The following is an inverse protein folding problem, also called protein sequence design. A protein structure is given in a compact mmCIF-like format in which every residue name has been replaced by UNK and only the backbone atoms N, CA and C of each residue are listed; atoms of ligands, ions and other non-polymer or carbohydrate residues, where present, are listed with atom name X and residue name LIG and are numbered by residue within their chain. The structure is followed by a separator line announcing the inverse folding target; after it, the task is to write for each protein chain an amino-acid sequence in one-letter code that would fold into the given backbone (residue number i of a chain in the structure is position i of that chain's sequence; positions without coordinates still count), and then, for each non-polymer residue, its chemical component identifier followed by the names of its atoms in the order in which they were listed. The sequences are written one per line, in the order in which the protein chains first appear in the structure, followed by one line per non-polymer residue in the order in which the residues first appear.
data_IF_603098955416
#
_entry.id   IF_603098955416
#
_cell.length_a   1.000
_cell.length_b   1.000
_cell.length_c   1.000
_cell.angle_alpha   90.00
_cell.angle_beta   90.00
_cell.angle_gamma   90.00
#
_symmetry.space_group_name_H-M   'P 1'
#
loop_
_entity.id
_entity.type
_entity.pdbx_description
1 polymer ?
#
# COMPACT_ATOMS: atom_id res chain seq x y z
N UNK A 1 -26.65 19.01 19.48
CA UNK A 1 -25.22 18.79 18.87
C UNK A 1 -25.03 20.15 18.18
N UNK A 2 -23.98 20.62 18.45
CA UNK A 2 -23.15 21.61 16.86
C UNK A 2 -22.86 20.90 17.01
N UNK A 3 -23.40 20.83 15.14
CA UNK A 3 -22.85 20.08 14.02
C UNK A 3 -21.32 21.05 14.00
N UNK A 4 -20.26 20.47 13.50
CA UNK A 4 -19.02 21.04 13.75
C UNK A 4 -19.02 20.70 12.18
N UNK A 5 -18.41 21.90 11.39
CA UNK A 5 -18.55 22.25 9.71
C UNK A 5 -17.57 21.91 9.64
N UNK A 6 -16.61 21.04 9.31
CA UNK A 6 -15.14 20.72 9.04
C UNK A 6 -15.31 20.81 7.41
N UNK A 7 -14.22 21.79 7.16
CA UNK A 7 -13.67 22.23 6.06
C UNK A 7 -12.64 21.36 5.52
N UNK A 8 -12.83 20.25 4.41
CA UNK A 8 -12.69 19.35 3.07
C UNK A 8 -11.39 20.09 2.40
N UNK A 9 -11.31 21.16 2.41
CA UNK A 9 -10.99 22.11 1.15
C UNK A 9 -11.92 22.09 -0.26
N UNK A 10 -11.50 22.03 -1.47
CA UNK A 10 -12.19 22.40 -2.52
C UNK A 10 -12.07 20.84 -2.86
N UNK A 11 -13.68 20.25 -3.12
CA UNK A 11 -13.76 19.12 -3.89
C UNK A 11 -13.31 18.49 -5.16
N UNK A 12 -12.87 19.57 -5.69
CA UNK A 12 -11.84 19.17 -7.36
C UNK A 12 -10.69 19.58 -6.98
N UNK A 13 -10.32 19.83 -5.90
CA UNK A 13 -9.07 21.18 -5.88
C UNK A 13 -9.08 22.56 -6.76
N UNK A 14 -8.13 23.01 -6.28
CA UNK A 14 -7.84 24.02 -8.19
C UNK A 14 -7.86 23.29 -9.35
N UNK A 15 -7.50 24.24 -10.24
CA UNK A 15 -7.24 23.63 -11.78
C UNK A 15 -5.98 22.34 -10.93
N UNK A 16 -6.71 21.22 -11.36
CA UNK A 16 -5.90 20.31 -10.98
C UNK A 16 -4.40 20.18 -11.88
N UNK A 17 -3.40 20.65 -10.77
CA UNK A 17 -1.94 20.37 -11.10
C UNK A 17 -1.50 18.78 -11.57
N UNK A 18 -0.69 18.89 -12.59
CA UNK A 18 -0.48 17.26 -13.43
C UNK A 18 -0.26 16.53 -12.48
N UNK A 19 0.49 16.87 -11.00
CA UNK A 19 0.96 16.24 -9.95
C UNK A 19 0.25 16.87 -8.22
N UNK A 20 -0.62 16.31 -7.35
CA UNK A 20 -0.36 16.75 -5.99
C UNK A 20 0.62 15.77 -4.81
N UNK A 21 1.21 16.10 -4.45
CA UNK A 21 1.63 15.62 -2.78
C UNK A 21 0.58 14.71 -2.21
N UNK A 22 0.52 13.63 -2.43
CA UNK A 22 0.17 12.74 -1.23
C UNK A 22 0.98 11.92 0.18
N UNK A 23 0.11 11.40 1.10
CA UNK A 23 1.22 10.77 1.99
C UNK A 23 1.79 10.02 1.06
N UNK A 24 1.30 8.85 0.51
CA UNK A 24 1.69 7.74 -0.22
C UNK A 24 3.07 7.66 -1.60
N UNK A 25 2.59 9.11 -1.97
CA UNK A 25 3.26 9.65 -2.87
C UNK A 25 4.88 10.35 -2.22
N UNK A 26 4.44 10.78 -1.24
CA UNK A 26 5.37 11.45 -0.82
C UNK A 26 6.34 10.73 -0.18
N UNK A 27 5.87 9.11 0.49
CA UNK A 27 6.92 8.12 0.96
C UNK A 27 7.64 7.31 0.01
N UNK A 28 7.14 7.32 -0.99
CA UNK A 28 7.74 6.91 -2.51
C UNK A 28 8.71 7.71 -2.87
N UNK A 29 8.92 8.99 -2.68
CA UNK A 29 10.12 9.56 -3.06
C UNK A 29 10.92 9.55 -2.51
N UNK A 30 11.20 10.28 -0.66
CA UNK A 30 11.42 9.84 0.08
C UNK A 30 12.18 8.63 0.21
N UNK A 31 11.60 7.45 -0.32
CA UNK A 31 12.31 6.17 -0.33
C UNK A 31 12.93 5.99 -1.59
N UNK A 32 12.74 6.56 -2.38
CA UNK A 32 13.38 6.61 -4.24
C UNK A 32 12.85 7.38 -5.16
N UNK A 33 13.87 8.60 -4.97
CA UNK A 33 13.12 9.47 -6.44
C UNK A 33 12.83 8.54 -7.35
N UNK A 34 14.00 8.06 -8.19
CA UNK A 34 13.59 7.47 -9.25
C UNK A 34 12.13 6.24 -9.22
N UNK A 35 11.98 5.64 -7.80
CA UNK A 35 10.69 4.89 -7.64
C UNK A 35 9.44 5.68 -7.72
N UNK A 36 9.38 6.64 -7.27
CA UNK A 36 8.31 7.51 -7.35
C UNK A 36 8.46 7.87 -8.80
N UNK A 37 9.09 8.52 -9.35
CA UNK A 37 9.25 8.78 -11.30
C UNK A 37 8.21 8.06 -11.73
N UNK A 38 9.15 5.90 -11.78
CA UNK A 38 8.92 5.20 -12.12
C UNK A 38 6.95 4.81 -12.35
N UNK A 39 6.74 4.56 -10.95
CA UNK A 39 5.22 4.91 -10.37
C UNK A 39 4.31 5.82 -11.16
N UNK A 40 5.04 6.78 -11.67
CA UNK A 40 3.88 7.73 -12.40
C UNK A 40 4.25 7.56 -14.23
N UNK A 41 4.64 6.08 -14.40
CA UNK A 41 4.97 6.27 -16.17
C UNK A 41 3.93 5.19 -16.85
N UNK A 42 2.74 4.99 -15.66
CA UNK A 42 1.88 4.10 -16.38
C UNK A 42 2.33 2.38 -16.33
N UNK A 43 3.23 2.22 -15.87
CA UNK A 43 3.63 0.91 -16.24
C UNK A 43 2.98 -0.11 -14.93
N UNK A 44 2.51 -1.59 -15.39
CA UNK A 44 1.93 -2.29 -14.87
C UNK A 44 2.09 -2.67 -13.53
N UNK A 45 0.26 -2.58 -12.73
CA UNK A 45 1.02 -2.44 -10.89
C UNK A 45 0.82 -4.14 -10.33
N UNK A 46 1.79 -4.29 -9.42
CA UNK A 46 2.25 -5.47 -8.92
C UNK A 46 0.56 -5.40 -7.68
N UNK A 47 -0.25 -6.24 -7.43
CA UNK A 47 -1.32 -6.22 -6.52
C UNK A 47 -0.95 -7.58 -5.25
N UNK A 48 -1.41 -7.56 -4.17
CA UNK A 48 -0.53 -9.12 -3.40
C UNK A 48 -1.81 -9.11 -2.27
N UNK A 49 -1.93 -10.78 -1.97
CA UNK A 49 -2.79 -10.63 -0.87
C UNK A 49 -3.24 -9.70 0.51
N UNK A 50 -1.73 -9.16 1.23
CA UNK A 50 -1.83 -8.05 2.22
C UNK A 50 -2.68 -6.88 1.93
N UNK A 51 -2.46 -6.46 0.30
CA UNK A 51 -3.20 -5.46 -0.51
C UNK A 51 -4.61 -5.61 -0.15
N UNK A 52 -4.74 -6.91 -0.84
CA UNK A 52 -6.29 -7.01 -1.07
C UNK A 52 -6.91 -7.48 0.80
N UNK A 53 -5.98 -7.76 1.45
CA UNK A 53 -6.65 -7.93 3.18
C UNK A 53 -7.19 -6.88 3.25
N UNK A 54 -6.17 -5.52 3.24
CA UNK A 54 -5.61 -4.07 3.88
C UNK A 54 -7.27 -3.93 3.03
N UNK A 55 -7.59 -3.32 2.10
CA UNK A 55 -8.84 -2.70 1.85
C UNK A 55 -10.04 -3.19 1.35
N UNK A 56 -9.66 -4.56 1.83
CA UNK A 56 -11.40 -5.38 2.40
C UNK A 56 -11.99 -4.92 3.84
N UNK A 57 -10.58 -4.70 4.65
CA UNK A 57 -10.63 -4.12 6.00
C UNK A 57 -11.65 -2.86 5.96
N UNK A 58 -10.43 -1.90 5.31
CA UNK A 58 -10.55 -0.82 5.12
C UNK A 58 -11.93 -0.52 4.91
N UNK A 59 -12.23 -0.82 4.10
CA UNK A 59 -13.94 -0.40 2.74
C UNK A 59 -15.08 -1.30 4.04
N UNK A 60 -14.70 -2.17 4.56
CA UNK A 60 -15.62 -2.80 5.44
C UNK A 60 -16.32 -1.72 6.35
N UNK A 61 -14.91 -1.22 7.27
CA UNK A 61 -14.71 -0.91 8.10
C UNK A 61 -15.69 0.94 7.99
N UNK A 62 -15.23 1.08 6.45
CA UNK A 62 -15.84 2.13 5.90
C UNK A 62 -17.77 2.49 5.90
N UNK A 63 -18.05 1.04 5.21
CA UNK A 63 -19.00 0.80 4.98
C UNK A 63 -19.91 0.83 6.25
N UNK A 64 -19.86 -0.18 7.48
CA UNK A 64 -20.15 -0.49 8.31
C UNK A 64 -20.39 1.06 9.33
N UNK A 65 -19.53 1.75 9.38
CA UNK A 65 -19.55 3.05 10.06
C UNK A 65 -20.32 4.18 9.21
N UNK A 66 -20.42 4.33 7.75
CA UNK A 66 -21.39 4.63 6.73
C UNK A 66 -23.30 4.25 7.01
N UNK A 67 -23.45 3.14 7.83
CA UNK A 67 -24.73 2.76 7.76
C UNK A 67 -25.81 3.56 8.49
N UNK A 68 -26.87 4.14 7.60
CA UNK A 68 -28.04 4.91 8.47
C UNK A 68 -28.73 3.21 9.40
N UNK A 69 -28.82 3.81 10.58
CA UNK A 69 -29.59 2.81 11.03
C UNK A 69 -30.65 3.11 11.01
N UNK A 70 -31.76 3.13 10.13
CA UNK A 70 -33.39 3.63 10.22
C UNK A 70 -33.88 2.38 10.53
N UNK A 71 -34.93 2.28 11.22
CA UNK A 71 -36.21 1.40 11.71
C UNK A 71 -35.75 0.33 12.71
N UNK A 72 -34.15 -0.07 13.03
CA UNK A 72 -34.22 -1.34 14.39
C UNK A 72 -34.61 -0.99 15.94
N UNK A 73 -34.89 -1.66 16.63
CA UNK A 73 -35.18 -1.51 17.65
C UNK A 73 -34.00 -1.19 18.38
N UNK A 74 -33.85 -0.41 19.41
CA UNK A 74 -32.10 0.16 20.22
C UNK A 74 -31.54 -1.00 20.91
N UNK A 75 -32.41 -2.25 20.96
CA UNK A 75 -31.91 -3.12 22.06
C UNK A 75 -31.72 -4.36 21.03
N UNK A 76 -31.74 -4.04 19.89
CA UNK A 76 -31.54 -5.51 18.78
C UNK A 76 -29.57 -5.32 19.13
N UNK A 77 -30.04 -7.22 19.30
CA UNK A 77 -28.39 -8.05 19.47
C UNK A 77 -28.28 -8.74 18.36
N UNK A 78 -27.12 -9.64 18.19
CA UNK A 78 -26.16 -10.37 16.66
C UNK A 78 -26.64 -9.47 15.57
N UNK A 79 -26.60 -8.19 15.15
CA UNK A 79 -26.93 -7.14 14.25
C UNK A 79 -25.46 -7.33 13.46
N UNK A 80 -24.50 -6.65 14.50
CA UNK A 80 -23.01 -6.67 14.09
C UNK A 80 -22.73 -7.52 13.58
N UNK A 81 -22.35 -8.81 13.96
CA UNK A 81 -21.68 -9.65 13.34
C UNK A 81 -21.99 -10.17 12.17
N UNK A 82 -23.27 -10.40 12.20
CA UNK A 82 -23.92 -10.41 10.71
C UNK A 82 -23.95 -9.70 9.17
N UNK A 83 -23.67 -8.02 9.73
CA UNK A 83 -23.62 -7.30 8.93
C UNK A 83 -21.62 -6.50 8.69
N UNK A 84 -21.28 -6.99 9.95
CA UNK A 84 -20.03 -7.24 9.37
C UNK A 84 -19.67 -8.62 8.47
N UNK A 85 -20.03 -9.93 8.23
CA UNK A 85 -19.86 -10.57 7.53
C UNK A 85 -20.38 -10.64 5.94
N UNK A 86 -21.51 -9.81 5.85
CA UNK A 86 -22.01 -9.29 4.72
C UNK A 86 -21.71 -8.17 4.02
N UNK A 87 -20.67 -7.19 4.75
CA UNK A 87 -19.87 -6.23 4.18
C UNK A 87 -18.28 -6.96 3.39
N UNK A 88 -18.38 -7.78 4.37
CA UNK A 88 -16.61 -8.08 4.63
C UNK A 88 -16.58 -9.26 2.89
N UNK A 89 -17.52 -10.14 3.22
CA UNK A 89 -17.92 -10.87 1.94
C UNK A 89 -18.09 -9.92 0.69
N UNK A 90 -18.87 -8.90 0.87
CA UNK A 90 -19.15 -8.36 -0.55
C UNK A 90 -17.74 -7.60 -1.09
N UNK A 91 -16.72 -7.07 -0.18
CA UNK A 91 -15.44 -6.41 -0.29
C UNK A 91 -14.44 -7.31 -1.01
N UNK A 92 -14.86 -8.42 -0.04
CA UNK A 92 -13.88 -9.49 -0.41
C UNK A 92 -13.90 -10.56 -1.78
N UNK A 93 -15.54 -10.25 -2.40
CA UNK A 93 -15.40 -10.60 -3.66
C UNK A 93 -14.77 -9.45 -4.82
N UNK A 94 -15.36 -8.47 -4.52
CA UNK A 94 -14.96 -6.97 -5.70
C UNK A 94 -13.20 -6.88 -5.63
N UNK A 95 -12.86 -7.00 -4.27
CA UNK A 95 -10.93 -7.32 -4.37
C UNK A 95 -10.60 -8.32 -5.16
N UNK A 96 -11.09 -9.70 -5.05
CA UNK A 96 -10.92 -10.86 -5.53
C UNK A 96 -11.35 -10.54 -7.23
N UNK A 97 -11.99 -9.96 -7.68
CA UNK A 97 -12.00 -9.20 -9.35
C UNK A 97 -10.98 -8.42 -9.62
N UNK A 98 -10.89 -7.28 -8.60
CA UNK A 98 -9.73 -6.62 -9.21
C UNK A 98 -7.91 -6.75 -8.62
N UNK A 99 -7.73 -8.39 -8.05
CA UNK A 99 -6.76 -9.03 -8.22
C UNK A 99 -6.66 -9.31 -9.39
N UNK A 100 -7.57 -10.27 -9.69
CA UNK A 100 -7.44 -11.27 -11.04
C UNK A 100 -7.54 -10.36 -12.63
N UNK A 101 -8.12 -8.72 -12.53
CA UNK A 101 -7.94 -8.17 -13.33
C UNK A 101 -6.40 -7.32 -13.26
N UNK A 102 -5.77 -6.88 -12.22
CA UNK A 102 -4.24 -6.99 -12.01
C UNK A 102 -3.48 -7.44 -12.77
N UNK A 103 -2.14 -7.28 -13.76
CA UNK A 103 -1.50 -7.82 -14.82
C UNK A 103 -0.74 -8.51 -13.53
N UNK A 104 -0.20 -8.08 -12.86
CA UNK A 104 1.13 -8.20 -11.85
C UNK A 104 0.15 -8.76 -10.19
N UNK A 105 0.04 -10.17 -10.48
CA UNK A 105 -0.33 -10.66 -9.15
C UNK A 105 0.06 -12.16 -8.67
N UNK A 106 0.25 -12.26 -7.32
CA UNK A 106 0.51 -13.95 -7.19
C UNK A 106 -0.58 -14.88 -7.64
N UNK A 107 -0.41 -15.89 -7.02
CA UNK A 107 -1.90 -17.15 -6.66
C UNK A 107 -2.25 -16.37 -5.44
N UNK A 108 -3.78 -16.27 -5.85
CA UNK A 108 -4.59 -16.28 -4.91
C UNK A 108 -4.72 -17.10 -3.93
N UNK A 109 -5.10 -16.61 -2.66
CA UNK A 109 -4.77 -17.12 -0.86
C UNK A 109 -6.08 -16.89 -0.65
N UNK A 110 -7.47 -18.15 -0.61
CA UNK A 110 -8.79 -18.07 -0.09
C UNK A 110 -8.61 -18.36 1.60
N UNK A 111 -7.65 -19.07 2.13
CA UNK A 111 -7.55 -18.86 3.85
C UNK A 111 -6.90 -17.59 4.05
N UNK A 112 -7.15 -16.57 3.11
CA UNK A 112 -6.47 -15.21 3.92
C UNK A 112 -7.78 -14.51 4.49
N UNK A 113 -9.09 -15.01 3.51
CA UNK A 113 -10.57 -14.60 4.04
C UNK A 113 -10.30 -14.45 5.63
N UNK A 114 -9.81 -15.69 6.31
CA UNK A 114 -9.95 -15.71 7.82
C UNK A 114 -9.35 -14.29 8.48
N UNK A 115 -7.95 -13.63 8.13
CA UNK A 115 -7.41 -12.94 8.62
C UNK A 115 -8.28 -11.38 8.26
N UNK A 116 -9.28 -11.69 6.61
CA UNK A 116 -9.58 -9.96 6.72
C UNK A 116 -10.80 -10.17 7.66
N UNK A 117 -11.68 -11.42 8.30
CA UNK A 117 -12.29 -11.68 8.96
C UNK A 117 -11.76 -10.62 10.58
N UNK A 118 -10.78 -11.52 10.78
CA UNK A 118 -10.00 -11.37 12.28
C UNK A 118 -9.82 -9.85 12.92
N UNK A 119 -8.90 -9.41 11.54
CA UNK A 119 -8.50 -8.22 10.79
C UNK A 119 -10.21 -7.05 11.39
N UNK A 120 -10.98 -7.17 10.25
CA UNK A 120 -12.35 -6.25 10.70
C UNK A 120 -12.78 -6.14 12.09
N UNK A 121 -12.76 -7.76 13.05
CA UNK A 121 -13.58 -7.43 14.24
C UNK A 121 -12.62 -7.19 14.87
N UNK A 122 -10.96 -7.13 15.15
CA UNK A 122 -10.35 -6.51 15.47
C UNK A 122 -10.65 -4.68 15.40
N UNK A 123 -11.26 -3.86 14.65
CA UNK A 123 -11.01 -2.92 14.24
C UNK A 123 -12.27 -2.54 14.74
N UNK A 124 -13.64 -3.22 14.41
CA UNK A 124 -14.85 -2.91 15.82
C UNK A 124 -14.63 -2.87 17.05
N UNK A 125 -13.80 -3.91 17.28
CA UNK A 125 -13.27 -3.16 18.65
C UNK A 125 -12.51 -2.45 19.33
N UNK A 126 -11.74 -1.91 18.62
CA UNK A 126 -10.84 -0.55 18.76
C UNK A 126 -11.91 0.73 18.61
N UNK A 127 -12.89 0.48 17.80
CA UNK A 127 -14.09 1.69 17.63
C UNK A 127 -14.84 1.30 19.28
N UNK A 128 -15.04 0.18 19.29
CA UNK A 128 -15.69 -0.07 20.74
C UNK A 128 -15.33 0.81 21.78
N UNK A 129 -13.85 0.07 21.98
CA UNK A 129 -12.98 0.78 22.83
C UNK A 129 -12.76 2.29 22.86
N UNK A 130 -12.98 2.83 21.87
CA UNK A 130 -12.35 4.36 21.96
C UNK A 130 -13.59 4.64 22.55
N UNK A 131 -15.36 4.41 22.23
CA UNK A 131 -16.42 4.83 22.84
C UNK A 131 -16.22 3.96 24.27
N UNK A 132 -15.56 3.93 24.62
CA UNK A 132 -15.54 3.75 26.34
C UNK A 132 -16.39 2.42 26.77
N UNK A 133 -16.59 1.10 25.10
CA UNK A 133 -17.81 0.38 25.63
C UNK A 133 -16.78 -0.98 25.57
N UNK A 134 -16.53 -1.36 26.28
CA UNK A 134 -15.59 -2.46 27.00
C UNK A 134 -16.38 -3.73 27.14
N UNK A 135 -15.55 -4.48 26.84
CA UNK A 135 -15.78 -5.99 27.60
C UNK A 135 -17.13 -6.90 26.82
N UNK A 136 -17.50 -5.95 25.85
CA UNK A 136 -18.91 -5.77 25.09
C UNK A 136 -18.32 -7.08 23.84
N UNK A 137 -18.78 -8.30 23.61
CA UNK A 137 -19.01 -9.26 22.76
C UNK A 137 -19.42 -8.24 21.58
N UNK A 138 -19.23 -8.62 20.48
CA UNK A 138 -19.85 -8.21 19.10
C UNK A 138 -20.79 -8.30 18.77
N UNK A 139 -21.31 -9.64 19.21
CA UNK A 139 -22.74 -9.99 18.89
C UNK A 139 -23.47 -9.49 20.18
N UNK A 140 -23.34 -8.72 21.05
CA UNK A 140 -24.06 -8.56 22.53
C UNK A 140 -23.99 -6.75 22.35
N UNK A 141 -23.93 -6.25 21.37
CA UNK A 141 -23.42 -4.93 21.01
C UNK A 141 -24.81 -4.70 20.63
N UNK A 142 -25.71 -3.44 21.01
CA UNK A 142 -26.87 -3.07 21.37
C UNK A 142 -26.89 -1.83 19.57
N UNK A 143 -27.59 -1.86 19.11
CA UNK A 143 -27.93 0.00 17.92
C UNK A 143 -27.59 1.08 18.97
N UNK A 144 -27.82 0.94 20.16
CA UNK A 144 -27.76 2.18 20.57
C UNK A 144 -25.97 2.30 21.40
N UNK A 145 -25.58 1.33 21.49
CA UNK A 145 -24.26 1.10 21.95
C UNK A 145 -23.41 1.75 20.72
N UNK A 146 -23.86 1.36 18.88
CA UNK A 146 -23.61 1.97 18.43
C UNK A 146 -23.61 3.13 17.72
N UNK A 147 -24.66 3.73 18.19
CA UNK A 147 -25.18 5.35 17.98
C UNK A 147 -24.24 6.20 18.76
N UNK A 148 -23.41 5.41 19.90
CA UNK A 148 -22.48 6.31 20.78
C UNK A 148 -21.57 6.27 19.89
N UNK A 149 -20.59 5.14 19.35
CA UNK A 149 -19.76 5.35 18.35
C UNK A 149 -20.02 6.00 17.20
N UNK A 150 -21.05 6.11 16.62
CA UNK A 150 -21.34 7.04 15.32
C UNK A 150 -21.38 8.51 16.03
N UNK A 151 -21.82 8.28 17.30
CA UNK A 151 -21.82 10.21 17.60
C UNK A 151 -19.97 10.83 17.52
N UNK A 152 -19.08 9.72 18.38
CA UNK A 152 -17.21 9.93 17.99
C UNK A 152 -16.94 9.95 16.21
N UNK A 153 -17.41 9.35 15.03
CA UNK A 153 -16.99 9.28 14.39
C UNK A 153 -17.27 11.12 13.58
N UNK A 154 -16.59 11.50 13.31
CA UNK A 154 -16.93 13.12 12.42
C UNK A 154 -16.68 12.92 11.36
N UNK A 155 -15.76 11.75 10.48
CA UNK A 155 -16.00 11.66 9.57
C UNK A 155 -15.05 10.41 8.96
N UNK A 156 -15.48 9.26 7.88
CA UNK A 156 -15.09 8.39 7.22
C UNK A 156 -14.36 8.39 6.22
N UNK A 157 -13.07 8.01 5.47
CA UNK A 157 -12.69 8.29 4.29
C UNK A 157 -13.15 9.45 3.57
N UNK A 158 -12.69 10.57 4.54
CA UNK A 158 -12.16 12.32 4.36
C UNK A 158 -11.27 12.42 3.27
N UNK A 159 -11.68 12.87 1.83
CA UNK A 159 -10.69 13.39 1.23
C UNK A 159 -10.52 14.85 1.61
N UNK A 160 -9.49 15.35 1.79
CA UNK A 160 -8.31 16.86 2.35
C UNK A 160 -7.70 16.82 0.85
N UNK A 161 -8.22 18.28 0.57
CA UNK A 161 -7.49 18.73 -0.73
C UNK A 161 -6.97 20.48 0.09
N UNK A 162 -5.70 20.29 -0.09
CA UNK A 162 -5.15 22.62 0.25
C UNK A 162 -5.33 23.28 -0.26
N UNK A 163 -5.79 24.57 -0.08
CA UNK A 163 -6.40 25.51 -0.48
C UNK A 163 -5.12 25.83 -2.11
N UNK A 164 -4.10 25.36 -1.72
CA UNK A 164 -3.26 25.90 -2.80
C UNK A 164 -3.10 24.99 -4.05
N UNK A 165 -4.15 23.50 -3.65
CA UNK A 165 -4.05 22.67 -4.76
C UNK A 165 -2.76 21.49 -4.50
N UNK A 166 -1.98 22.11 -4.14
CA UNK A 166 -0.30 20.99 -3.90
C UNK A 166 -0.15 19.55 -3.65
N UNK A 167 -1.44 20.17 -1.79
CA UNK A 167 -1.25 19.01 -0.89
C UNK A 167 -2.65 17.99 -1.02
N UNK A 168 -2.94 16.70 -0.57
CA UNK A 168 -4.02 16.00 -0.82
C UNK A 168 -3.69 14.66 -0.02
N UNK A 169 -4.82 14.55 0.61
CA UNK A 169 -4.97 12.96 1.64
C UNK A 169 -6.78 12.67 1.84
N UNK A 170 -6.21 11.16 1.57
CA UNK A 170 -7.74 10.66 2.03
C UNK A 170 -7.61 10.31 3.66
N UNK A 171 -8.50 10.33 4.18
CA UNK A 171 -8.06 9.91 5.91
C UNK A 171 -9.04 8.51 6.09
N UNK A 172 -8.60 7.16 7.40
CA UNK A 172 -9.52 6.53 7.09
C UNK A 172 -10.27 7.08 8.14
N UNK A 173 -10.39 7.66 9.00
CA UNK A 173 -11.15 8.14 10.20
C UNK A 173 -11.12 9.37 10.56
N UNK A 174 -11.99 10.24 11.40
CA UNK A 174 -11.51 11.78 11.93
C UNK A 174 -12.67 11.52 13.27
N UNK A 175 -12.18 10.90 14.42
CA UNK A 175 -12.15 10.90 15.61
C UNK A 175 -12.94 12.68 16.35
N UNK A 176 -14.18 12.09 17.49
CA UNK A 176 -13.70 12.95 18.87
C UNK A 176 -12.75 12.45 19.42
N UNK A 177 -11.78 13.01 20.10
CA UNK A 177 -11.09 13.19 21.24
C UNK A 177 -11.92 13.20 22.61
N UNK A 178 -12.04 12.23 23.90
CA UNK A 178 -12.28 12.60 24.84
C UNK A 178 -11.20 12.76 26.24
N UNK A 179 -11.50 13.95 26.91
CA UNK A 179 -10.80 13.75 28.38
C UNK A 179 -11.11 12.52 29.05
N UNK A 180 -10.55 12.34 30.47
CA UNK A 180 -10.61 11.67 31.28
C UNK A 180 -12.09 11.77 31.78
N UNK A 181 -12.57 12.90 31.85
CA UNK A 181 -13.92 13.24 32.28
C UNK A 181 -14.89 13.21 31.16
N UNK A 182 -14.33 12.46 30.10
CA UNK A 182 -15.72 12.58 28.67
C UNK A 182 -16.05 13.50 28.44
N UNK A 183 -15.22 15.11 28.48
CA UNK A 183 -15.65 16.05 27.77
C UNK A 183 -14.71 16.11 26.20
N UNK A 184 -15.21 16.59 25.50
CA UNK A 184 -14.40 16.60 23.98
C UNK A 184 -13.38 17.51 24.30
N UNK A 185 -11.88 17.36 23.78
CA UNK A 185 -10.70 17.57 23.97
C UNK A 185 -10.30 17.87 22.62
N UNK A 186 -10.81 17.79 21.87
CA UNK A 186 -9.83 17.52 20.48
C UNK A 186 -10.25 16.70 19.39
N UNK A 187 -9.75 16.41 18.13
CA UNK A 187 -10.33 15.69 17.26
C UNK A 187 -8.89 14.47 16.97
N UNK A 188 -8.95 13.06 16.64
CA UNK A 188 -8.22 12.00 16.52
C UNK A 188 -8.00 11.67 14.97
N UNK A 189 -7.22 12.45 14.06
CA UNK A 189 -6.98 11.62 12.71
C UNK A 189 -6.53 10.14 13.06
N UNK A 190 -7.23 9.04 12.15
CA UNK A 190 -7.10 8.11 12.81
C UNK A 190 -6.76 7.23 10.96
N UNK A 191 -5.43 6.48 11.21
CA UNK A 191 -5.04 6.01 9.71
C UNK A 191 -4.78 4.23 10.67
N UNK A 192 -5.66 3.21 9.61
CA UNK A 192 -5.95 2.05 10.17
C UNK A 192 -4.89 1.18 9.65
N UNK A 193 -4.77 0.45 10.26
CA UNK A 193 -3.39 -0.42 10.01
C UNK A 193 -3.41 -1.89 9.97
N UNK A 194 -3.18 -2.80 8.62
CA UNK A 194 -3.65 -4.21 8.79
C UNK A 194 -1.74 -5.02 9.14
N UNK A 195 -0.91 -4.02 8.74
CA UNK A 195 0.77 -4.54 8.44
C UNK A 195 1.34 -4.65 10.03
N UNK A 196 2.12 -5.32 10.36
CA UNK A 196 2.81 -5.55 11.62
C UNK A 196 2.81 -4.06 12.55
N UNK A 197 2.67 -3.93 13.63
CA UNK A 197 2.78 -3.03 15.06
C UNK A 197 4.30 -2.63 14.50
N UNK A 198 4.71 -1.14 15.09
CA UNK A 198 6.15 -1.28 15.74
C UNK A 198 6.27 -1.97 16.98
N UNK A 199 7.70 -1.86 16.90
CA UNK A 199 8.03 -2.38 18.40
C UNK A 199 8.34 -1.36 19.45
N UNK A 200 8.55 -0.53 18.93
CA UNK A 200 9.01 0.65 19.98
C UNK A 200 8.50 2.02 19.70
N UNK A 201 8.67 2.64 18.47
CA UNK A 201 8.06 3.17 17.89
C UNK A 201 7.69 4.00 16.45
N UNK A 202 6.88 4.62 15.91
CA UNK A 202 6.72 4.61 14.52
C UNK A 202 7.32 4.69 13.82
N UNK A 203 7.38 4.05 12.53
CA UNK A 203 8.50 4.37 11.51
C UNK A 203 8.52 5.61 10.82
N UNK A 204 9.85 6.70 10.18
CA UNK A 204 9.94 8.06 9.82
C UNK A 204 8.33 7.77 8.87
N UNK A 205 8.13 6.53 8.00
CA UNK A 205 7.23 6.34 6.89
C UNK A 205 5.81 6.26 7.25
N UNK A 206 5.82 5.83 8.62
CA UNK A 206 4.03 6.27 9.09
C UNK A 206 4.16 7.57 9.72
N UNK A 207 4.59 7.77 10.71
CA UNK A 207 4.89 8.81 11.40
C UNK A 207 4.52 10.22 10.22
N UNK A 208 5.10 10.43 9.29
CA UNK A 208 5.25 11.50 8.76
C UNK A 208 3.91 11.51 7.88
N UNK A 209 2.99 10.16 7.39
CA UNK A 209 1.98 9.58 6.78
C UNK A 209 0.78 10.63 7.89
N UNK A 210 1.02 10.17 9.12
CA UNK A 210 0.10 10.64 10.16
C UNK A 210 0.20 12.31 10.62
N UNK A 211 1.55 12.92 10.64
CA UNK A 211 1.47 14.03 10.85
C UNK A 211 1.05 14.96 9.07
N UNK A 212 1.22 14.25 8.02
CA UNK A 212 0.89 14.71 6.72
C UNK A 212 -0.50 15.11 7.16
N UNK A 213 -1.39 14.07 7.16
CA UNK A 213 -2.88 14.15 7.45
C UNK A 213 -3.25 14.95 8.37
N UNK A 214 -2.79 15.34 9.63
CA UNK A 214 -2.66 16.12 10.81
C UNK A 214 -2.93 17.57 10.42
N UNK A 215 -1.68 17.86 9.67
CA UNK A 215 -1.08 19.30 9.69
C UNK A 215 -1.88 19.89 8.49
N UNK A 216 -2.38 18.42 7.10
CA UNK A 216 -3.40 19.27 5.76
C UNK A 216 -4.53 19.71 6.68
N UNK A 217 -5.21 18.69 7.51
CA UNK A 217 -6.22 18.85 7.82
C UNK A 217 -6.84 20.23 8.94
N UNK A 218 -5.21 20.75 9.60
CA UNK A 218 -5.22 21.89 10.19
C UNK A 218 -5.04 23.21 9.53
N UNK A 219 -3.95 23.01 8.36
CA UNK A 219 -3.81 23.98 7.05
C UNK A 219 -5.54 24.35 6.83
N UNK A 220 -6.31 23.41 6.40
CA UNK A 220 -7.48 23.48 5.97
C UNK A 220 -8.55 24.15 6.84
N UNK A 221 -8.48 23.53 8.41
CA UNK A 221 -9.38 24.22 9.17
C UNK A 221 -8.64 25.06 10.49
N UNK A 222 -8.14 26.38 9.71
CA UNK A 222 -7.53 27.42 10.83
C UNK A 222 -8.24 27.57 12.43
N UNK A 223 -9.23 27.01 12.50
CA UNK A 223 -10.15 27.04 13.76
C UNK A 223 -10.28 25.95 14.00
N UNK A 224 -9.12 24.92 14.10
CA UNK A 224 -9.82 23.58 14.56
C UNK A 224 -9.47 23.46 16.08
N UNK A 225 -10.06 21.87 16.80
CA UNK A 225 -9.62 21.98 18.21
C UNK A 225 -8.39 21.37 18.32
N UNK A 226 -7.39 21.56 19.14
CA UNK A 226 -6.12 19.94 19.31
C UNK A 226 -6.75 19.02 18.51
N UNK A 227 -5.35 18.77 17.99
CA UNK A 227 -5.98 17.14 17.08
C UNK A 227 -4.67 16.64 17.21
N UNK A 228 -4.59 15.31 17.43
CA UNK A 228 -3.70 14.60 17.39
C UNK A 228 -3.14 13.36 15.94
N UNK A 229 -2.49 12.18 15.61
CA UNK A 229 -2.98 11.86 14.93
C UNK A 229 -2.46 10.13 15.37
N UNK A 230 -2.81 9.20 15.11
CA UNK A 230 -3.07 7.48 15.52
C UNK A 230 -2.77 6.62 14.39
N UNK A 231 -1.92 5.56 14.32
CA UNK A 231 -1.38 4.62 13.64
C UNK A 231 -2.77 3.61 14.52
N UNK A 232 -3.67 3.38 13.96
CA UNK A 232 -4.63 1.87 14.71
C UNK A 232 -4.07 0.40 14.46
N UNK A 233 -3.98 -0.52 14.86
CA UNK A 233 -3.41 -1.38 14.37
C UNK A 233 -4.06 -2.72 14.63
N UNK A 234 -5.07 -3.19 13.32
CA UNK A 234 -5.84 -3.97 13.71
C UNK A 234 -4.89 -6.04 13.85
N UNK A 235 -3.89 -5.61 13.94
CA UNK A 235 -3.26 -6.62 14.28
C UNK A 235 -3.05 -7.42 15.21
N UNK A 236 -3.41 -6.24 16.32
CA UNK A 236 -3.19 -6.09 17.78
C UNK A 236 -3.73 -5.61 18.25
N UNK A 237 -4.23 -4.71 17.66
CA UNK A 237 -5.01 -3.87 18.55
C UNK A 237 -4.67 -2.58 19.27
N UNK A 238 -2.97 -2.70 18.84
CA UNK A 238 -2.55 -1.23 19.32
C UNK A 238 -2.94 0.35 18.77
N UNK A 239 -2.75 0.99 19.50
CA UNK A 239 -2.90 2.42 19.01
C UNK A 239 -1.35 3.04 19.08
N UNK A 240 -0.51 3.93 18.35
CA UNK A 240 0.57 4.43 18.55
C UNK A 240 0.04 6.07 17.70
N UNK A 241 0.79 6.54 18.77
CA UNK A 241 0.27 8.01 18.48
C UNK A 241 1.50 8.58 17.35
N UNK A 242 1.34 9.47 16.46
CA UNK A 242 2.21 10.32 15.56
C UNK A 242 2.76 11.53 16.78
N UNK A 243 4.23 11.54 16.45
CA UNK A 243 4.60 12.78 17.52
C UNK A 243 5.87 13.55 16.70
N UNK A 244 5.96 14.70 16.63
CA UNK A 244 6.96 15.91 15.92
C UNK A 244 6.76 17.25 15.35
N UNK A 245 7.08 17.79 15.13
CA UNK A 245 6.46 19.37 14.77
C UNK A 245 5.60 19.17 13.30
N UNK A 246 5.36 20.05 12.64
CA UNK A 246 4.52 20.04 11.25
C UNK A 246 5.15 19.68 10.40
N UNK A 247 4.21 19.19 9.16
CA UNK A 247 5.41 18.85 8.16
C UNK A 247 4.78 19.55 7.15
N UNK A 248 4.21 20.37 6.89
CA UNK A 248 3.41 21.27 5.85
C UNK A 248 4.57 22.15 5.10
N UNK A 249 5.42 22.91 6.24
CA UNK A 249 6.55 23.22 4.86
C UNK A 249 7.42 22.30 4.40
N UNK A 250 7.86 21.04 4.74
CA UNK A 250 8.49 19.78 4.02
C UNK A 250 7.60 19.86 3.61
N UNK A 251 6.53 19.09 3.28
CA UNK A 251 5.56 18.61 1.91
C UNK A 251 5.51 19.77 1.09
N UNK A 252 5.11 20.90 1.18
CA UNK A 252 5.11 21.88 0.11
C UNK A 252 6.72 22.15 -0.89
N UNK A 253 7.91 22.20 -0.03
CA UNK A 253 9.02 22.03 -0.67
C UNK A 253 9.43 20.49 -1.71
N UNK A 254 8.72 19.30 -0.94
CA UNK A 254 8.66 18.29 -1.76
C UNK A 254 7.67 18.01 -2.77
N UNK A 255 6.85 18.55 -2.63
CA UNK A 255 5.71 19.04 -3.85
C UNK A 255 6.70 19.79 -4.99
N UNK A 256 7.33 20.51 -4.88
CA UNK A 256 8.14 21.50 -5.83
C UNK A 256 9.47 20.44 -6.63
N UNK A 257 9.87 19.24 -5.71
CA UNK A 257 10.67 18.20 -6.12
C UNK A 257 10.12 17.08 -6.67
N UNK A 258 8.50 16.86 -6.66
CA UNK A 258 7.94 15.63 -7.51
C UNK A 258 7.53 16.25 -8.80
N UNK A 259 8.07 17.60 -9.36
CA UNK A 259 7.57 17.75 -10.42
C UNK A 259 7.43 16.51 -11.62
N UNK A 260 6.96 15.88 -12.36
CA UNK A 260 7.44 14.81 -13.34
C UNK A 260 8.17 16.04 -14.46
N UNK A 261 9.65 14.91 -14.65
CA UNK A 261 10.25 15.27 -15.84
C UNK A 261 10.21 14.45 -16.78
N UNK A 262 10.51 14.54 -17.97
CA UNK A 262 10.90 13.59 -18.99
C UNK A 262 12.08 13.06 -18.60
N UNK A 263 13.04 13.65 -17.93
CA UNK A 263 14.27 12.76 -17.55
C UNK A 263 13.91 11.91 -16.71
N UNK A 264 14.39 10.73 -15.96
CA UNK A 264 14.15 9.92 -14.59
C UNK A 264 15.11 10.93 -13.76
N UNK A 265 14.17 10.58 -12.38
CA UNK A 265 14.71 11.23 -10.94
C UNK A 265 15.60 10.31 -11.04
N UNK A 266 16.59 11.06 -10.23
CA UNK A 266 17.93 10.15 -9.19
C UNK A 266 17.49 8.63 -8.35
N UNK A 267 18.28 7.88 -8.93
CA UNK A 267 18.12 6.62 -7.61
C UNK A 267 18.65 6.59 -6.81
N UNK A 268 18.19 5.99 -5.93
CA UNK A 268 18.87 5.90 -4.21
C UNK A 268 18.93 3.78 -4.04
N UNK A 269 19.69 3.58 -5.01
CA UNK A 269 19.95 2.56 -4.39
C UNK A 269 20.26 2.01 -3.10
N UNK A 270 19.07 1.08 -2.63
CA UNK A 270 19.63 0.70 -0.86
C UNK A 270 18.97 -1.03 -0.61
N UNK A 271 19.21 -1.79 -0.01
CA UNK A 271 18.99 -3.17 0.23
C UNK A 271 17.52 -3.09 0.48
N UNK A 272 16.61 -2.73 1.24
CA UNK A 272 15.72 -2.58 1.46
C UNK A 272 14.76 -2.06 0.48
N UNK A 273 15.13 -0.96 0.26
CA UNK A 273 13.73 -0.07 -0.68
C UNK A 273 14.08 -0.85 -1.87
N UNK A 274 15.20 -1.24 -2.61
CA UNK A 274 15.58 -1.93 -4.12
C UNK A 274 14.88 -3.55 -3.82
N UNK A 275 14.83 -4.08 -2.38
CA UNK A 275 14.28 -5.47 -2.21
C UNK A 275 12.66 -5.71 -2.29
N UNK A 276 12.23 -4.45 -2.16
CA UNK A 276 10.77 -4.55 -2.17
C UNK A 276 10.15 -3.56 -3.78
N UNK A 277 11.24 -3.14 -4.35
CA UNK A 277 11.01 -2.48 -5.45
C UNK A 277 10.60 -2.92 -6.54
N UNK A 278 8.63 -2.80 -6.68
CA UNK A 278 8.01 -3.38 -7.96
C UNK A 278 8.72 -3.44 -9.42
N UNK A 279 9.24 -1.58 -9.31
CA UNK A 279 10.18 -1.69 -10.75
C UNK A 279 11.02 -1.53 -11.05
N UNK A 280 11.83 -3.03 -10.87
CA UNK A 280 13.39 -3.00 -11.00
C UNK A 280 12.99 -3.31 -12.41
N UNK A 281 12.49 -4.23 -13.33
CA UNK A 281 11.91 -4.73 -15.02
C UNK A 281 12.60 -3.21 -15.69
N UNK A 282 11.92 -2.36 -15.14
CA UNK A 282 12.35 -0.58 -15.53
C UNK A 282 13.18 0.19 -14.84
N UNK A 283 14.16 -0.28 -13.95
CA UNK A 283 15.49 0.27 -13.45
C UNK A 283 16.80 -0.32 -13.59
N UNK A 284 17.48 0.36 -14.24
CA UNK A 284 19.22 -0.04 -14.26
C UNK A 284 19.62 -0.18 -13.01
N UNK A 285 19.23 0.74 -12.21
CA UNK A 285 20.67 1.13 -10.90
C UNK A 285 20.27 0.18 -9.95
N UNK A 286 19.13 -1.18 -9.88
CA UNK A 286 19.51 -1.75 -8.72
C UNK A 286 20.52 -2.93 -9.26
N UNK A 287 20.51 -3.35 -10.60
CA UNK A 287 21.59 -4.16 -11.35
C UNK A 287 23.28 -3.96 -11.21
N UNK A 288 23.18 -2.35 -11.45
CA UNK A 288 24.23 -1.48 -11.39
C UNK A 288 24.86 -1.74 -9.94
N UNK A 289 23.69 -1.33 -8.92
CA UNK A 289 24.11 -1.56 -7.35
C UNK A 289 24.39 -2.64 -7.02
N UNK A 290 24.30 -3.81 -7.77
CA UNK A 290 24.48 -5.20 -7.24
C UNK A 290 25.76 -5.53 -7.80
N UNK A 291 26.17 -4.84 -8.98
CA UNK A 291 27.58 -5.06 -9.80
C UNK A 291 28.78 -4.27 -8.96
N UNK A 292 28.35 -2.96 -8.67
CA UNK A 292 29.27 -2.43 -7.74
C UNK A 292 29.69 -2.32 -6.36
N UNK A 293 29.07 -3.68 -5.79
CA UNK A 293 29.05 -3.68 -4.35
C UNK A 293 27.83 -3.14 -3.56
N UNK A 294 27.37 -2.10 -4.14
CA UNK A 294 26.64 -1.19 -3.39
C UNK A 294 25.46 -2.34 -2.74
N UNK A 295 24.64 -2.85 -3.77
CA UNK A 295 23.65 -3.56 -2.75
C UNK A 295 24.14 -5.46 -3.04
N UNK A 296 23.65 -5.84 -1.90
CA UNK A 296 23.98 -7.49 -1.07
C UNK A 296 23.24 -8.42 -1.89
N UNK A 297 24.27 -9.34 -2.90
CA UNK A 297 23.70 -10.68 -3.77
C UNK A 297 23.61 -11.60 -2.46
N UNK A 298 22.57 -12.21 -2.58
CA UNK A 298 22.23 -13.37 -1.97
C UNK A 298 20.87 -13.51 -1.42
N UNK A 299 20.56 -14.58 -0.05
CA UNK A 299 19.45 -14.49 0.12
C UNK A 299 18.60 -16.03 -0.29
N UNK A 300 17.50 -16.52 -0.12
CA UNK A 300 16.89 -17.47 -0.36
C UNK A 300 15.76 -17.08 -1.53
N UNK A 301 16.07 -16.11 -1.89
CA UNK A 301 15.60 -15.62 -2.98
C UNK A 301 16.28 -14.56 -4.02
N UNK A 302 16.26 -14.41 -4.99
CA UNK A 302 17.02 -13.41 -6.29
C UNK A 302 16.33 -13.18 -7.33
N UNK A 303 16.24 -11.80 -7.86
CA UNK A 303 16.36 -11.40 -8.73
C UNK A 303 17.30 -11.37 -9.51
N UNK A 304 17.08 -11.60 -11.16
CA UNK A 304 18.23 -11.87 -12.36
C UNK A 304 17.75 -10.99 -13.43
N UNK A 305 18.58 -10.75 -14.05
CA UNK A 305 18.54 -10.49 -15.46
C UNK A 305 19.11 -11.04 -16.52
N UNK A 306 18.24 -11.93 -17.61
CA UNK A 306 18.69 -12.83 -18.23
C UNK A 306 18.48 -12.76 -19.84
N UNK A 307 19.40 -13.73 -20.36
CA UNK A 307 18.62 -14.30 -21.49
C UNK A 307 17.89 -15.88 -21.61
N UNK A 308 17.18 -15.91 -22.54
CA UNK A 308 16.31 -17.52 -22.72
C UNK A 308 17.69 -17.98 -23.34
N UNK A 309 18.02 -19.04 -23.12
CA UNK A 309 18.77 -20.10 -23.84
C UNK A 309 18.51 -21.63 -24.22
N UNK A 310 17.40 -22.06 -23.65
CA UNK A 310 16.41 -23.25 -23.55
C UNK A 310 15.22 -23.26 -23.55
N UNK A 311 13.75 -23.53 -23.35
CA UNK A 311 12.92 -23.82 -23.04
C UNK A 311 12.32 -24.92 -22.93
N UNK A 312 12.50 -26.02 -22.33
CA UNK A 312 11.02 -26.77 -22.45
C UNK A 312 10.15 -26.56 -21.81
N UNK A 313 8.51 -26.22 -22.66
CA UNK A 313 7.24 -25.53 -22.07
C UNK A 313 6.89 -26.53 -22.10
N UNK A 314 6.97 -27.82 -21.82
CA UNK A 314 5.98 -28.87 -21.39
C UNK A 314 6.11 -29.23 -20.37
N UNK A 315 7.64 -29.58 -19.78
CA UNK A 315 8.41 -29.90 -18.21
C UNK A 315 8.19 -28.30 -17.67
N UNK A 316 8.27 -27.54 -18.25
CA UNK A 316 8.75 -25.91 -17.85
C UNK A 316 10.15 -26.03 -16.81
N UNK A 317 10.86 -26.32 -17.84
CA UNK A 317 12.48 -26.57 -18.26
C UNK A 317 13.25 -25.33 -18.59
N UNK A 318 13.66 -24.36 -17.92
CA UNK A 318 14.62 -23.38 -19.11
C UNK A 318 15.94 -23.66 -18.52
N UNK A 319 16.89 -22.77 -19.70
CA UNK A 319 18.02 -22.51 -19.30
C UNK A 319 18.18 -20.84 -19.20
N UNK A 320 18.53 -20.28 -18.59
CA UNK A 320 19.31 -18.70 -18.72
C UNK A 320 20.36 -18.77 -18.87
N UNK A 321 20.81 -17.53 -19.66
CA UNK A 321 22.10 -16.92 -19.55
C UNK A 321 22.08 -16.08 -18.59
N UNK A 322 22.95 -15.46 -17.33
CA UNK A 322 23.13 -14.59 -16.58
C UNK A 322 23.04 -13.05 -17.29
N UNK A 323 22.53 -12.08 -17.41
CA UNK A 323 22.99 -11.00 -17.65
C UNK A 323 23.90 -9.74 -16.59
N UNK A 324 24.49 -8.89 -17.12
CA UNK A 324 25.57 -7.86 -15.96
C UNK A 324 25.06 -7.10 -16.96
N UNK A 325 25.03 -5.31 -16.70
CA UNK A 325 25.08 -4.47 -17.11
C UNK A 325 26.45 -3.84 -17.76
N UNK A 326 25.91 -3.26 -18.59
CA UNK A 326 26.65 -2.87 -19.58
C UNK A 326 26.51 -1.22 -19.48
N UNK A 327 27.37 -0.30 -19.05
CA UNK A 327 27.13 0.94 -18.84
C UNK A 327 25.97 1.35 -17.41
N UNK A 328 25.11 2.48 -17.66
CA UNK A 328 24.39 3.29 -16.71
C UNK A 328 23.27 3.23 -17.76
N UNK A 329 22.92 3.01 -18.77
CA UNK A 329 21.67 3.07 -19.21
C UNK A 329 20.94 2.10 -19.35
N UNK A 330 21.04 0.67 -18.86
CA UNK A 330 20.17 -0.89 -18.51
C UNK A 330 20.32 -1.71 -19.58
N UNK A 331 21.36 -1.12 -20.76
CA UNK A 331 22.07 -2.48 -21.74
C UNK A 331 23.05 -3.32 -20.69
N UNK A 332 23.08 -4.66 -21.68
CA UNK A 332 23.49 -5.60 -20.54
C UNK A 332 24.42 -6.16 -21.57
N UNK A 333 25.46 -7.26 -21.03
CA UNK A 333 26.11 -7.81 -21.59
C UNK A 333 26.30 -9.13 -21.07
N UNK A 334 27.24 -10.30 -21.76
CA UNK A 334 26.36 -11.58 -21.19
C UNK A 334 27.96 -11.69 -20.38
N UNK A 335 26.97 -12.54 -18.56
CA UNK A 335 28.09 -12.47 -17.83
C UNK A 335 28.97 -14.34 -17.70
N UNK A 336 28.78 -14.90 -18.99
CA UNK A 336 29.27 -16.29 -19.01
C UNK A 336 28.74 -17.32 -18.28
N UNK A 337 27.65 -16.96 -17.00
CA UNK A 337 26.96 -17.97 -16.09
C UNK A 337 25.83 -18.20 -17.04
N UNK A 338 25.76 -19.60 -17.01
CA UNK A 338 24.20 -20.52 -17.08
C UNK A 338 23.30 -21.18 -15.99
N UNK A 339 22.11 -20.94 -15.95
CA UNK A 339 21.49 -21.99 -14.74
C UNK A 339 20.54 -22.37 -14.99
N UNK A 340 19.94 -23.41 -14.74
CA UNK A 340 18.30 -24.42 -15.04
C UNK A 340 17.62 -23.34 -14.00
N UNK A 341 16.72 -23.97 -14.71
CA UNK A 341 15.46 -23.46 -14.02
C UNK A 341 14.58 -24.24 -14.14
N UNK A 342 13.25 -24.67 -12.91
CA UNK A 342 11.94 -24.94 -12.64
C UNK A 342 11.14 -23.90 -12.76
N UNK A 343 9.97 -24.24 -14.09
CA UNK A 343 8.88 -22.79 -13.66
C UNK A 343 7.52 -23.78 -13.69
N UNK A 344 6.95 -23.71 -12.59
CA UNK A 344 5.62 -24.04 -12.25
C UNK A 344 4.48 -23.10 -12.55
N UNK A 345 3.25 -22.82 -12.51
CA UNK A 345 2.17 -22.02 -12.91
C UNK A 345 2.40 -20.56 -13.42
N UNK A 346 1.97 -20.26 -12.54
CA UNK A 346 1.91 -17.93 -13.20
C UNK A 346 3.49 -17.66 -13.78
N UNK A 347 4.36 -18.31 -13.26
CA UNK A 347 5.51 -18.08 -13.84
C UNK A 347 5.93 -19.00 -15.42
N UNK A 348 5.76 -20.35 -15.36
CA UNK A 348 5.61 -20.93 -16.65
C UNK A 348 4.80 -20.52 -17.38
N UNK A 349 3.79 -19.48 -17.13
CA UNK A 349 2.80 -19.11 -18.21
C UNK A 349 3.04 -17.60 -18.64
N UNK A 350 3.27 -17.11 -18.05
CA UNK A 350 4.11 -16.07 -18.15
C UNK A 350 5.23 -15.95 -19.25
N UNK A 351 6.18 -17.06 -18.89
CA UNK A 351 7.22 -17.39 -20.23
C UNK A 351 6.91 -17.95 -21.48
N UNK A 352 5.66 -19.08 -21.23
CA UNK A 352 5.01 -19.25 -22.97
C UNK A 352 4.89 -18.24 -23.36
N UNK A 353 3.44 -17.27 -22.72
CA UNK A 353 3.22 -15.96 -23.34
C UNK A 353 4.37 -15.11 -24.04
N UNK A 354 5.35 -14.92 -23.91
CA UNK A 354 6.22 -13.97 -23.82
C UNK A 354 6.87 -14.91 -25.53
N UNK A 355 7.28 -16.45 -25.31
CA UNK A 355 7.51 -16.63 -26.43
C UNK A 355 6.83 -17.15 -27.21
N UNK A 356 5.46 -16.87 -27.11
CA UNK A 356 4.48 -17.44 -27.99
C UNK A 356 4.16 -15.96 -28.55
N UNK A 357 4.58 -14.98 -28.15
CA UNK A 357 4.33 -13.55 -28.54
C UNK A 357 5.84 -12.98 -29.86
N UNK A 358 6.55 -14.31 -29.36
CA UNK A 358 8.19 -13.79 -30.16
C UNK A 358 9.36 -13.14 -29.24
N UNK A 359 8.69 -12.86 -28.51
CA UNK A 359 9.85 -12.29 -27.08
C UNK A 359 11.33 -12.95 -27.05
N UNK A 360 12.22 -12.23 -27.81
CA UNK A 360 14.16 -12.34 -27.83
C UNK A 360 14.38 -12.01 -26.62
N UNK A 361 13.84 -10.77 -26.25
CA UNK A 361 15.00 -9.78 -25.43
C UNK A 361 15.03 -10.42 -24.35
N UNK A 362 16.06 -9.43 -23.10
CA UNK A 362 16.27 -10.13 -21.65
C UNK A 362 14.99 -10.09 -20.72
N UNK A 363 14.93 -11.01 -20.13
CA UNK A 363 13.97 -10.67 -19.27
C UNK A 363 14.53 -10.96 -17.58
N UNK A 364 13.72 -9.86 -17.31
CA UNK A 364 13.77 -9.60 -15.45
C UNK A 364 13.61 -10.99 -14.87
N UNK A 365 13.64 -11.56 -13.87
CA UNK A 365 13.39 -13.14 -13.15
C UNK A 365 12.91 -12.18 -11.82
N UNK A 366 12.28 -11.99 -11.17
CA UNK A 366 12.17 -11.46 -9.73
C UNK A 366 11.35 -12.85 -8.96
N UNK A 367 12.15 -12.94 -8.12
CA UNK A 367 11.79 -13.43 -6.95
C UNK A 367 12.14 -15.05 -7.10
N UNK A 368 12.88 -15.48 -7.73
CA UNK A 368 13.15 -16.79 -7.79
C UNK A 368 14.28 -17.48 -7.24
N UNK A 369 13.24 -18.44 -6.33
CA UNK A 369 14.26 -19.48 -5.11
C UNK A 369 15.29 -19.78 -5.76
N UNK A 370 16.70 -19.86 -4.78
CA UNK A 370 17.68 -20.35 -5.19
C UNK A 370 17.88 -21.84 -4.39
N UNK A 371 18.03 -23.22 -5.02
CA UNK A 371 18.33 -24.41 -4.61
C UNK A 371 19.49 -24.49 -5.40
N UNK A 372 20.68 -24.55 -4.69
CA UNK A 372 22.40 -24.92 -5.39
C UNK A 372 22.25 -23.87 -6.70
N UNK A 373 22.75 -24.63 -7.85
CA UNK A 373 22.80 -23.74 -9.12
C UNK A 373 21.33 -23.60 -9.63
N UNK A 374 20.26 -24.21 -9.03
CA UNK A 374 19.06 -24.26 -9.89
C UNK A 374 18.10 -23.24 -9.16
N UNK A 375 17.43 -22.76 -10.02
CA UNK A 375 16.16 -21.65 -9.71
C UNK A 375 15.00 -22.27 -9.97
N UNK A 376 13.89 -21.88 -8.66
CA UNK A 376 12.75 -22.47 -8.52
C UNK A 376 11.53 -21.23 -9.10
N UNK A 377 10.55 -21.28 -9.79
CA UNK A 377 9.98 -20.08 -10.21
C UNK A 377 8.79 -20.41 -10.13
N UNK A 378 7.53 -20.00 -9.52
CA UNK A 378 6.20 -20.10 -9.20
C UNK A 378 5.35 -19.29 -9.04
N UNK A 379 4.44 -19.25 -8.61
CA UNK A 379 3.11 -18.35 -7.89
C UNK A 379 3.73 -16.87 -7.45
N UNK A 380 4.97 -17.01 -6.82
CA UNK A 380 5.24 -15.92 -6.12
C UNK A 380 6.64 -15.32 -7.19
N UNK A 381 7.04 -15.70 -8.28
CA UNK A 381 7.99 -15.16 -8.79
C UNK A 381 7.12 -14.53 -9.83
N UNK A 382 7.97 -13.66 -10.74
CA UNK A 382 7.86 -12.77 -12.09
C UNK A 382 8.82 -13.15 -13.54
N UNK A 383 8.23 -12.72 -14.34
CA UNK A 383 8.95 -12.79 -15.64
C UNK A 383 8.24 -11.88 -16.14
N UNK A 384 9.16 -10.98 -16.61
CA UNK A 384 9.06 -9.86 -17.22
C UNK A 384 10.29 -9.72 -18.22
N UNK A 385 9.59 -8.63 -19.53
CA UNK A 385 10.75 -8.02 -20.67
C UNK A 385 11.48 -6.94 -19.28
N UNK A 386 12.74 -7.48 -19.38
CA UNK A 386 13.78 -6.17 -19.49
C UNK A 386 13.90 -4.94 -20.08
N UNK A 387 12.74 -3.54 -19.50
CA UNK A 387 12.48 -2.89 -20.28
C UNK A 387 13.57 -0.99 -19.36
N UNK A 388 14.42 -1.09 -19.48
CA UNK A 388 14.49 0.17 -18.34
C UNK A 388 14.01 1.25 -19.25
N UNK A 389 13.59 2.40 -18.69
CA UNK A 389 12.91 3.30 -19.18
C UNK A 389 13.89 4.46 -18.62
N UNK A 390 14.40 4.95 -19.88
CA UNK A 390 15.25 6.40 -19.16
C UNK A 390 14.93 7.59 -20.01
N UNK A 391 13.57 7.95 -20.31
CA UNK A 391 13.01 8.74 -20.42
C UNK A 391 11.21 8.74 -20.58
N UNK A 392 10.77 9.72 -20.40
CA UNK A 392 9.24 9.48 -19.68
C UNK A 392 8.30 8.79 -20.69
N UNK A 393 7.38 8.23 -20.82
CA UNK A 393 6.63 7.23 -21.75
C UNK A 393 4.93 8.08 -21.55
N UNK A 394 4.97 8.44 -20.96
CA UNK A 394 3.44 9.47 -20.74
C UNK A 394 3.10 10.49 -21.53
#
# INVERSE_FOLDING_TARGET
MHTVEIDWGPPDGYEILEYQLSPSSWNRYEECPRKYWLSRQGLPRKTGMPIVIGNTIHNSVEDICNLEILNKGDDEKNWLPKLAKKTLDYHWKLQKDIFFNTPRHPKWKQNSYNKAVEGLNKALYMLLSHAKIDDVKLSNVTLNMWKKIKINILANEGTMNSKCGKLMGRLDLLLRDFDDEGNESGWIVVDLKTGKPPKEKLSDTINRQLLFYRDLLKLINPNHPPMRAEGWYTSNQTIHEATGPSVTDAALATHSLIELTNTPFQATPEDFTCGFCEWKAWCPSWLIGIEDGILKKGGRFTNEVVTLANFDSEEGLALFKKMIPDGQNGNLKDSGEKFGAFLTNQALDQLRTLCSEGYEGALFIGSARIDGETRHLGDWSEILPWNPLLESIR
#
